data_IF_484158182558
#
_entry.id   IF_484158182558
#
_cell.length_a   1.000
_cell.length_b   1.000
_cell.length_c   1.000
_cell.angle_alpha   90.00
_cell.angle_beta   90.00
_cell.angle_gamma   90.00
#
_symmetry.space_group_name_H-M   'P 1'
#
loop_
_entity.id
_entity.type
_entity.pdbx_description
1 polymer ?
#
# COMPACT_ATOMS: atom_id res chain seq x y z
N UNK A 1 1.54 7.09 -17.61
CA UNK A 1 0.46 7.03 -16.37
C UNK A 1 1.91 7.45 -15.17
N UNK A 2 1.50 8.06 -14.06
CA UNK A 2 2.45 8.21 -13.12
C UNK A 2 2.36 7.77 -11.88
N UNK A 3 3.73 7.17 -11.30
CA UNK A 3 3.26 6.15 -10.45
C UNK A 3 3.19 7.19 -9.09
N UNK A 4 3.51 8.72 -8.93
CA UNK A 4 3.05 9.09 -7.96
C UNK A 4 2.29 10.40 -8.65
N UNK A 5 1.27 10.62 -7.85
CA UNK A 5 0.13 11.69 -8.52
C UNK A 5 -0.88 11.47 -9.36
N UNK A 6 -1.68 10.82 -9.65
CA UNK A 6 -2.74 10.61 -10.53
C UNK A 6 -4.09 11.15 -10.03
N UNK A 7 -4.88 11.74 -10.47
CA UNK A 7 -6.19 12.17 -10.15
C UNK A 7 -7.16 10.85 -10.60
N UNK A 8 -8.01 10.72 -10.52
CA UNK A 8 -8.82 9.62 -11.09
C UNK A 8 -9.38 10.46 -12.00
N UNK A 9 -10.02 10.02 -13.17
CA UNK A 9 -10.90 10.57 -13.82
C UNK A 9 -12.29 10.77 -13.91
N UNK A 10 -13.27 11.58 -13.69
CA UNK A 10 -14.17 11.75 -13.19
C UNK A 10 -15.71 11.80 -14.19
N UNK A 11 -16.71 11.00 -14.58
CA UNK A 11 -17.59 10.85 -14.99
C UNK A 11 -18.19 12.53 -15.20
N UNK A 12 -18.38 13.28 -16.34
CA UNK A 12 -19.04 14.52 -16.15
C UNK A 12 -20.31 14.81 -15.83
N UNK A 13 -21.30 13.58 -15.95
CA UNK A 13 -22.37 13.63 -15.99
C UNK A 13 -22.82 13.06 -14.11
N UNK A 14 -22.35 12.31 -13.82
CA UNK A 14 -22.50 11.44 -12.50
C UNK A 14 -21.44 12.11 -11.21
N UNK A 15 -20.24 12.86 -11.87
CA UNK A 15 -19.05 13.08 -10.94
C UNK A 15 -18.27 11.46 -10.24
N UNK A 16 -18.51 10.53 -11.02
CA UNK A 16 -17.78 9.39 -10.18
C UNK A 16 -16.69 9.07 -11.05
N UNK A 17 -15.76 8.36 -9.84
CA UNK A 17 -14.56 8.10 -10.79
C UNK A 17 -14.29 6.57 -11.37
N UNK A 18 -13.83 7.23 -12.71
CA UNK A 18 -14.01 6.17 -13.60
C UNK A 18 -12.50 5.34 -13.35
N UNK A 19 -12.67 4.29 -13.20
CA UNK A 19 -12.02 3.11 -12.58
C UNK A 19 -11.66 2.59 -14.38
N UNK A 20 -10.24 2.20 -14.56
CA UNK A 20 -9.26 2.14 -15.20
C UNK A 20 -9.41 0.18 -16.09
N UNK A 21 -9.80 -0.38 -14.76
CA UNK A 21 -10.17 -1.72 -15.03
C UNK A 21 -11.13 -1.94 -13.99
N UNK A 22 -12.13 -2.97 -14.66
CA UNK A 22 -13.03 -3.57 -13.81
C UNK A 22 -13.98 -2.55 -12.92
N UNK A 23 -14.73 -3.12 -12.08
CA UNK A 23 -15.89 -2.30 -11.50
C UNK A 23 -15.32 -1.26 -9.80
N UNK A 24 -15.67 -0.50 -9.86
CA UNK A 24 -15.11 0.45 -8.32
C UNK A 24 -15.78 -0.79 -7.09
N UNK A 25 -16.82 -1.46 -7.16
CA UNK A 25 -17.05 -2.16 -6.19
C UNK A 25 -15.94 -3.13 -5.49
N UNK A 26 -15.61 -3.64 -6.46
CA UNK A 26 -14.68 -4.82 -6.60
C UNK A 26 -13.30 -4.55 -6.30
N UNK A 27 -12.90 -3.21 -6.63
CA UNK A 27 -11.75 -2.82 -6.17
C UNK A 27 -11.92 -1.72 -4.60
N UNK A 28 -13.21 -1.58 -4.07
CA UNK A 28 -13.09 -0.74 -2.83
C UNK A 28 -13.16 -2.02 -1.68
N UNK A 29 -13.92 -2.79 -2.54
CA UNK A 29 -13.30 -4.25 -1.63
C UNK A 29 -12.20 -5.21 -1.31
N UNK A 30 -11.30 -4.99 -2.37
CA UNK A 30 -9.99 -6.01 -2.09
C UNK A 30 -9.30 -4.60 -1.95
N UNK A 31 -9.43 -3.50 -1.05
CA UNK A 31 -8.22 -2.60 -1.28
C UNK A 31 -8.21 -2.64 0.71
N UNK A 32 -6.60 -2.40 0.85
CA UNK A 32 -6.59 -2.52 2.31
C UNK A 32 -7.22 -1.28 3.20
N UNK A 33 -7.96 -1.78 4.41
CA UNK A 33 -8.85 -0.77 4.56
C UNK A 33 -7.49 -0.23 5.93
N UNK A 34 -6.04 0.30 5.24
CA UNK A 34 -5.36 1.15 6.27
C UNK A 34 -4.22 0.02 6.91
N UNK A 35 -3.10 1.05 7.34
CA UNK A 35 -2.52 0.63 8.11
C UNK A 35 -3.09 -0.48 9.65
N UNK A 36 -2.71 -2.03 9.67
CA UNK A 36 -2.35 -2.59 10.33
C UNK A 36 -1.70 -2.54 12.30
N UNK A 37 -3.38 -2.18 12.58
CA UNK A 37 -3.52 -1.77 14.22
C UNK A 37 -3.39 -2.94 15.39
N UNK A 38 -4.10 -3.78 14.50
CA UNK A 38 -3.99 -5.12 15.86
C UNK A 38 -3.53 -5.91 15.83
N UNK A 39 -2.48 -6.52 17.05
CA UNK A 39 -1.77 -7.69 16.87
C UNK A 39 -1.92 -8.71 16.19
N UNK A 40 -3.27 -9.30 16.08
CA UNK A 40 -3.92 -10.48 15.08
C UNK A 40 -3.69 -10.30 13.53
N UNK A 41 -4.29 -9.03 13.08
CA UNK A 41 -3.44 -8.40 11.97
C UNK A 41 -2.23 -8.62 11.38
N UNK A 42 -1.62 -7.83 12.20
CA UNK A 42 -0.16 -7.70 12.18
C UNK A 42 0.17 -8.86 12.09
N UNK A 43 -0.01 -10.21 12.85
CA UNK A 43 0.72 -11.58 12.80
C UNK A 43 0.00 -12.46 11.35
N UNK A 44 -1.17 -12.03 11.32
CA UNK A 44 -1.72 -12.66 9.68
C UNK A 44 -0.93 -12.34 8.71
N UNK A 45 -0.70 -11.12 8.73
CA UNK A 45 0.59 -10.23 7.43
C UNK A 45 1.60 -11.05 7.87
N UNK A 46 2.63 -11.17 8.66
CA UNK A 46 3.95 -11.40 8.58
C UNK A 46 3.87 -13.24 8.70
N UNK A 47 2.74 -13.89 9.46
CA UNK A 47 2.74 -15.19 8.90
C UNK A 47 2.64 -15.18 6.94
N UNK A 48 1.48 -14.41 6.21
CA UNK A 48 1.66 -14.27 5.07
C UNK A 48 2.40 -14.06 4.26
N UNK A 49 3.30 -13.04 4.57
CA UNK A 49 5.08 -13.49 3.94
C UNK A 49 6.01 -14.65 4.16
N UNK A 50 5.15 -15.05 5.14
CA UNK A 50 6.32 -16.71 5.60
C UNK A 50 5.93 -17.77 4.40
N UNK A 51 4.68 -18.03 4.21
CA UNK A 51 4.14 -18.69 3.35
C UNK A 51 4.24 -17.90 2.19
N UNK A 52 4.08 -16.97 1.18
CA UNK A 52 3.61 -16.31 0.06
C UNK A 52 4.69 -16.02 -0.68
N UNK A 53 5.64 -15.09 0.69
CA UNK A 53 6.63 -14.51 -0.25
C UNK A 53 7.85 -14.92 -0.26
N UNK A 54 8.13 -15.86 0.85
CA UNK A 54 9.25 -16.82 1.19
C UNK A 54 9.62 -18.15 1.39
N UNK A 55 8.29 -18.73 0.83
CA UNK A 55 7.93 -19.72 0.21
C UNK A 55 8.42 -21.28 1.47
N UNK A 56 8.31 -20.34 2.45
CA UNK A 56 8.37 -21.03 3.59
C UNK A 56 7.05 -21.32 4.77
N UNK A 57 7.53 -22.14 5.92
CA UNK A 57 6.68 -22.82 6.60
C UNK A 57 6.84 -22.97 8.02
N UNK A 58 6.21 -22.60 9.14
CA UNK A 58 6.21 -22.25 10.32
C UNK A 58 7.01 -23.00 11.56
N UNK A 59 7.43 -24.07 10.53
CA UNK A 59 8.49 -24.95 11.32
C UNK A 59 9.95 -25.36 10.67
N UNK A 60 9.99 -24.15 9.68
CA UNK A 60 11.49 -24.23 8.76
C UNK A 60 12.28 -22.70 8.56
N UNK A 61 11.56 -21.54 8.95
CA UNK A 61 11.75 -20.38 9.21
C UNK A 61 13.15 -20.19 10.57
N UNK A 62 13.77 -19.43 10.11
CA UNK A 62 14.97 -19.16 10.76
C UNK A 62 14.93 -17.29 10.94
N UNK A 63 15.84 -17.10 11.95
CA UNK A 63 15.71 -15.31 12.49
C UNK A 63 15.67 -14.70 11.56
N UNK A 64 16.53 -14.78 10.44
CA UNK A 64 16.63 -13.96 9.12
C UNK A 64 15.33 -14.51 8.47
N UNK A 65 15.06 -15.29 8.11
CA UNK A 65 13.58 -15.12 7.44
C UNK A 65 12.47 -14.47 7.97
N UNK A 66 12.69 -14.83 9.28
CA UNK A 66 11.55 -13.97 10.57
C UNK A 66 11.62 -12.63 9.97
N UNK A 67 12.88 -11.49 10.42
CA UNK A 67 12.95 -10.87 9.56
C UNK A 67 12.48 -10.32 8.79
N UNK A 68 12.92 -10.84 7.60
CA UNK A 68 12.99 -10.40 6.44
C UNK A 68 10.71 -10.61 6.14
N UNK A 69 9.96 -11.57 6.64
CA UNK A 69 8.81 -11.51 6.48
C UNK A 69 8.43 -10.06 7.41
N UNK A 70 8.72 -10.32 8.65
CA UNK A 70 8.50 -8.72 9.71
C UNK A 70 9.03 -7.31 8.79
N UNK A 71 9.67 -7.45 7.99
CA UNK A 71 10.08 -5.92 7.19
C UNK A 71 9.82 -5.75 5.87
N UNK A 72 8.58 -7.12 5.55
CA UNK A 72 7.82 -7.34 4.48
C UNK A 72 6.16 -6.67 4.78
N UNK A 73 5.99 -7.14 5.84
CA UNK A 73 4.77 -6.55 6.61
C UNK A 73 4.72 -5.32 7.08
N UNK A 74 5.67 -4.65 7.66
CA UNK A 74 6.13 -3.37 8.11
C UNK A 74 6.18 -2.06 6.63
N UNK A 75 6.73 -2.94 5.38
CA UNK A 75 6.74 -2.46 4.17
C UNK A 75 5.35 -1.96 3.85
N UNK A 76 4.30 -2.91 3.51
CA UNK A 76 3.19 -3.08 2.98
C UNK A 76 2.30 -1.40 3.84
N UNK A 77 2.33 -1.62 4.78
CA UNK A 77 1.94 -0.73 5.79
C UNK A 77 2.47 0.57 5.26
N UNK A 78 3.29 1.12 5.07
CA UNK A 78 4.56 2.03 4.93
C UNK A 78 4.01 2.80 3.53
N UNK A 79 3.73 1.45 2.72
CA UNK A 79 3.02 1.55 1.46
C UNK A 79 1.93 2.53 1.10
N UNK A 80 0.90 2.05 2.15
CA UNK A 80 0.06 2.75 2.01
C UNK A 80 -0.32 4.19 2.37
N UNK A 81 0.36 4.03 3.33
CA UNK A 81 0.63 5.67 4.04
C UNK A 81 1.58 6.44 3.14
N UNK A 82 2.81 6.38 2.37
CA UNK A 82 3.04 6.58 1.47
C UNK A 82 2.22 7.14 0.44
N UNK A 83 1.15 5.93 -0.65
CA UNK A 83 0.71 6.53 -1.35
C UNK A 83 -0.11 7.51 -1.16
N UNK A 84 -0.72 7.57 0.12
CA UNK A 84 -1.78 8.63 0.65
C UNK A 84 -1.59 9.80 0.96
N UNK A 85 -0.11 9.52 1.46
CA UNK A 85 0.51 11.37 1.10
C UNK A 85 0.92 11.61 -0.42
N UNK A 86 1.54 11.06 -1.05
CA UNK A 86 1.82 10.93 -2.49
C UNK A 86 0.29 11.94 -3.07
N UNK A 87 -0.40 11.11 -2.82
CA UNK A 87 -2.00 11.63 -3.38
C UNK A 87 -2.70 12.99 -2.80
N UNK A 88 -2.01 13.34 -1.55
CA UNK A 88 -2.62 14.29 -0.89
C UNK A 88 -1.35 15.38 -1.23
N UNK A 89 -0.22 15.10 -1.45
CA UNK A 89 0.61 16.80 -2.23
C UNK A 89 -0.08 16.56 -3.65
N UNK A 90 0.12 16.12 -4.07
CA UNK A 90 -0.38 16.10 -5.80
C UNK A 90 -1.81 16.93 -5.80
N UNK A 91 -2.80 16.61 -4.65
CA UNK A 91 -4.21 17.28 -4.47
C UNK A 91 -3.73 18.72 -4.25
N UNK A 92 -3.22 18.74 -3.12
CA UNK A 92 -2.68 20.63 -3.06
C UNK A 92 -2.12 21.19 -3.49
N UNK A 93 -1.00 20.30 -4.54
CA UNK A 93 -0.05 21.26 -5.18
C UNK A 93 0.82 22.41 -4.09
N UNK A 94 1.40 21.89 -2.49
CA UNK A 94 2.13 22.88 -2.10
C UNK A 94 2.88 22.95 -2.29
N UNK A 95 4.31 23.86 -2.22
CA UNK A 95 5.76 24.30 -2.44
C UNK A 95 6.52 23.16 -1.64
N UNK A 96 7.07 22.18 -2.40
CA UNK A 96 8.07 21.05 -2.13
C UNK A 96 8.86 21.52 -1.92
N UNK A 97 10.33 21.27 -0.91
CA UNK A 97 11.56 21.28 -0.53
C UNK A 97 12.41 20.42 -1.34
N UNK A 98 13.24 20.32 -1.98
CA UNK A 98 13.79 19.59 -2.11
C UNK A 98 15.36 19.85 -2.41
N UNK A 99 16.19 19.07 -1.22
CA UNK A 99 17.22 19.57 -0.58
C UNK A 99 18.49 19.97 -2.19
N UNK A 100 19.17 20.82 -2.42
CA UNK A 100 19.62 21.08 -3.49
C UNK A 100 20.84 19.79 -3.15
N UNK A 101 21.06 18.69 -3.71
CA UNK A 101 22.27 17.66 -3.99
C UNK A 101 23.80 18.61 -4.04
N UNK A 102 24.63 19.35 -3.13
CA UNK A 102 26.09 19.81 -3.53
C UNK A 102 27.20 18.48 -3.67
#
# INVERSE_FOLDING_TARGET
>A
RSATGYLPEKDAKTGAEVWPRGDATTWKSGMRGGVEADVGEISKNIVHHVQTSLARQAYNIDDAGAYQAVALAARDDLIINWNDTQMCYTQKAPKRCVPELS
#
